data_IF_246351642968
#
_entry.id   IF_246351642968
#
_cell.length_a   1.000
_cell.length_b   1.000
_cell.length_c   1.000
_cell.angle_alpha   90.00
_cell.angle_beta   90.00
_cell.angle_gamma   90.00
#
_symmetry.space_group_name_H-M   'P 1'
#
loop_
_entity.id
_entity.type
_entity.pdbx_description
1 polymer ?
#
# COMPACT_ATOMS: atom_id res chain seq x y z
N UNK A 1 -22.95 -20.17 -72.28
CA UNK A 1 -22.75 -21.42 -72.67
C UNK A 1 -21.19 -21.72 -73.18
N UNK A 2 -20.62 -22.77 -71.64
CA UNK A 2 -21.07 -24.29 -71.65
C UNK A 2 -20.75 -24.84 -70.64
N UNK A 3 -21.65 -25.85 -70.03
CA UNK A 3 -21.52 -26.76 -68.53
C UNK A 3 -21.42 -27.29 -68.26
N UNK A 4 -20.94 -27.98 -67.40
CA UNK A 4 -20.56 -29.60 -67.05
C UNK A 4 -18.94 -29.76 -66.09
N UNK A 5 -19.35 -30.41 -65.05
CA UNK A 5 -19.52 -31.61 -64.34
C UNK A 5 -19.78 -31.78 -63.06
N UNK A 6 -20.75 -31.71 -62.49
CA UNK A 6 -20.51 -32.69 -60.23
C UNK A 6 -19.31 -33.42 -60.23
N UNK A 7 -19.35 -33.32 -58.85
CA UNK A 7 -19.22 -34.61 -58.49
C UNK A 7 -18.81 -33.87 -56.99
N UNK A 8 -19.69 -33.94 -55.87
CA UNK A 8 -19.58 -34.85 -54.60
C UNK A 8 -18.51 -35.26 -53.22
N UNK A 9 -19.68 -34.81 -52.40
CA UNK A 9 -18.81 -34.69 -51.05
C UNK A 9 -17.47 -35.21 -50.74
N UNK A 10 -17.01 -34.35 -49.86
CA UNK A 10 -16.47 -34.67 -48.41
C UNK A 10 -16.73 -33.79 -47.50
N UNK A 11 -17.64 -34.24 -46.14
CA UNK A 11 -17.59 -34.01 -45.28
C UNK A 11 -16.53 -34.13 -43.97
N UNK A 12 -15.58 -33.16 -43.40
CA UNK A 12 -14.15 -33.19 -42.77
C UNK A 12 -14.66 -32.01 -41.93
N UNK A 13 -15.43 -32.51 -40.81
CA UNK A 13 -15.93 -31.67 -39.12
C UNK A 13 -14.47 -31.79 -38.75
N UNK A 14 -13.47 -30.82 -39.00
CA UNK A 14 -12.19 -30.78 -37.80
C UNK A 14 -12.30 -29.44 -36.22
N UNK A 15 -13.19 -30.45 -35.21
CA UNK A 15 -12.69 -29.78 -33.80
C UNK A 15 -11.87 -29.00 -34.06
N UNK A 16 -11.60 -28.22 -33.99
CA UNK A 16 -10.51 -27.41 -32.96
C UNK A 16 -10.32 -27.22 -31.74
N UNK A 17 -9.63 -27.92 -30.89
CA UNK A 17 -9.87 -27.95 -29.43
C UNK A 17 -8.99 -26.46 -29.32
N UNK A 18 -9.86 -25.52 -28.31
CA UNK A 18 -9.55 -24.52 -27.45
C UNK A 18 -8.85 -24.76 -26.52
N UNK A 19 -7.40 -24.81 -27.07
CA UNK A 19 -6.17 -24.88 -25.46
C UNK A 19 -6.37 -23.69 -24.69
N UNK A 20 -7.49 -24.04 -23.61
CA UNK A 20 -7.15 -23.02 -22.97
C UNK A 20 -6.40 -23.35 -21.52
N UNK A 21 -5.17 -22.37 -22.22
CA UNK A 21 -4.08 -22.29 -20.74
C UNK A 21 -4.79 -22.03 -19.45
N UNK A 22 -4.84 -22.59 -18.98
CA UNK A 22 -5.08 -22.66 -17.06
C UNK A 22 -4.16 -22.23 -17.02
N UNK A 23 -4.23 -20.31 -16.45
CA UNK A 23 -2.96 -19.86 -15.85
C UNK A 23 -3.44 -20.51 -14.12
N UNK A 24 -2.50 -20.75 -13.90
CA UNK A 24 -2.55 -20.88 -11.95
C UNK A 24 -2.18 -19.50 -11.75
N UNK A 25 -3.62 -18.72 -11.76
CA UNK A 25 -3.23 -17.45 -10.53
C UNK A 25 -3.00 -18.11 -8.92
N UNK A 26 -2.43 -17.97 -8.80
CA UNK A 26 -1.40 -18.02 -6.96
C UNK A 26 -2.72 -17.11 -6.56
N UNK A 27 -3.40 -17.15 -5.65
CA UNK A 27 -3.44 -16.64 -4.78
C UNK A 27 -2.87 -16.33 -3.68
N UNK A 28 -1.67 -15.15 -4.25
CA UNK A 28 -1.37 -14.29 -3.41
C UNK A 28 -2.89 -13.54 -2.94
N UNK A 29 -2.74 -13.10 -1.67
CA UNK A 29 -4.09 -12.41 -1.11
C UNK A 29 -3.42 -10.66 -1.10
N UNK A 30 -3.87 -10.62 -2.86
CA UNK A 30 -3.95 -8.95 -3.20
C UNK A 30 -4.80 -8.27 -1.80
N UNK A 31 -4.30 -7.28 -1.36
CA UNK A 31 -4.92 -6.57 -0.85
C UNK A 31 -6.03 -5.83 -1.89
N UNK A 32 -7.39 -5.81 -1.72
CA UNK A 32 -7.87 -5.49 -2.97
C UNK A 32 -7.85 -3.88 -3.21
N UNK A 33 -7.71 -4.05 -4.20
CA UNK A 33 -7.06 -2.50 -4.98
C UNK A 33 -8.23 -1.28 -4.46
N UNK A 34 -9.08 -2.01 -4.24
CA UNK A 34 -10.53 -1.23 -3.21
C UNK A 34 -10.50 -0.79 -2.31
N UNK A 35 -9.85 -1.10 -1.15
CA UNK A 35 -10.14 -0.66 0.18
C UNK A 35 -8.12 -0.09 0.93
N UNK A 36 -7.24 -0.22 0.00
CA UNK A 36 -6.00 -0.03 -0.03
C UNK A 36 -5.60 0.24 1.42
N UNK A 37 -4.40 1.01 2.17
CA UNK A 37 -4.17 1.05 3.02
C UNK A 37 -4.86 1.56 4.65
N UNK A 38 -6.25 1.39 4.54
CA UNK A 38 -6.65 1.94 5.33
C UNK A 38 -6.98 1.57 6.58
N UNK A 39 -6.94 1.40 8.02
CA UNK A 39 -6.53 0.61 8.96
C UNK A 39 -6.15 1.49 10.11
N UNK A 40 -6.32 0.65 11.58
CA UNK A 40 -5.86 0.56 12.43
C UNK A 40 -4.29 -0.24 12.90
N UNK A 41 -3.21 0.07 13.12
CA UNK A 41 -1.94 -0.42 13.26
C UNK A 41 -1.33 0.10 14.49
N UNK A 42 -0.91 -1.36 14.80
CA UNK A 42 0.45 -0.65 16.13
C UNK A 42 1.90 -0.40 15.38
N UNK A 43 2.24 0.86 15.88
CA UNK A 43 3.69 0.97 15.69
C UNK A 43 5.17 0.45 16.88
N UNK A 44 5.83 0.19 16.11
CA UNK A 44 7.45 0.59 17.17
C UNK A 44 8.23 1.49 16.51
N UNK A 45 8.74 1.95 17.14
CA UNK A 45 10.07 3.24 16.52
C UNK A 45 10.86 3.43 17.55
N UNK A 46 12.28 3.35 16.88
CA UNK A 46 13.19 4.26 17.26
C UNK A 46 13.57 5.41 16.36
N UNK A 47 13.69 6.32 17.65
CA UNK A 47 14.05 7.72 16.92
C UNK A 47 15.25 7.83 16.58
N UNK A 48 15.61 9.39 16.48
CA UNK A 48 17.13 9.42 16.29
C UNK A 48 17.69 9.31 16.98
N UNK A 49 17.80 9.33 18.58
CA UNK A 49 18.67 8.91 19.09
C UNK A 49 18.50 7.71 19.66
N UNK A 50 17.90 6.60 19.08
CA UNK A 50 17.93 5.27 19.50
C UNK A 50 16.70 5.21 20.54
N UNK A 51 16.23 6.15 21.22
CA UNK A 51 14.98 5.79 22.07
C UNK A 51 13.75 4.92 21.32
N UNK A 52 13.74 4.30 21.91
CA UNK A 52 12.03 3.42 21.54
C UNK A 52 11.01 4.42 22.31
N UNK A 53 10.03 4.34 20.68
CA UNK A 53 8.62 4.59 20.72
C UNK A 53 7.61 3.92 20.68
N UNK A 54 6.47 3.50 21.07
CA UNK A 54 5.28 2.69 20.43
C UNK A 54 4.06 3.65 20.44
N UNK A 55 3.17 3.36 19.62
CA UNK A 55 2.02 3.88 19.45
C UNK A 55 0.92 3.01 18.74
N UNK A 56 -0.03 3.39 18.13
CA UNK A 56 -1.10 3.56 17.68
C UNK A 56 -0.78 4.43 15.95
N UNK A 57 -0.90 3.74 14.81
CA UNK A 57 -1.23 4.47 13.34
C UNK A 57 -2.95 4.43 13.37
N UNK A 58 -3.55 5.43 12.99
CA UNK A 58 -4.68 5.62 12.27
C UNK A 58 -4.70 5.78 10.69
N UNK A 59 -4.94 4.97 9.60
CA UNK A 59 -4.95 5.27 8.50
C UNK A 59 -6.18 5.63 7.74
N UNK A 60 -6.73 6.83 7.17
CA UNK A 60 -8.11 6.97 6.23
C UNK A 60 -7.95 7.56 5.11
N UNK A 61 -9.11 7.25 4.25
CA UNK A 61 -9.03 7.80 3.36
C UNK A 61 -8.71 9.71 3.01
N UNK A 62 -7.99 9.82 2.47
CA UNK A 62 -7.79 11.51 2.39
C UNK A 62 -8.92 11.95 1.28
N UNK A 63 -9.07 13.68 1.21
CA UNK A 63 -10.04 13.98 0.28
C UNK A 63 -9.91 13.81 -0.92
N UNK A 64 -8.83 13.62 -1.27
CA UNK A 64 -8.33 13.34 -2.65
C UNK A 64 -8.37 11.57 -2.91
N UNK A 65 -8.87 11.01 -4.46
CA UNK A 65 -8.01 9.64 -4.74
C UNK A 65 -6.68 9.47 -4.89
N UNK A 66 -6.32 8.41 -3.82
CA UNK A 66 -4.95 7.93 -3.55
C UNK A 66 -4.17 8.46 -2.89
N UNK A 67 -5.02 9.91 -1.90
CA UNK A 67 -4.13 10.63 -0.98
C UNK A 67 -4.90 9.65 0.66
N UNK A 68 -3.98 9.43 1.37
CA UNK A 68 -4.58 9.45 2.66
C UNK A 68 -3.90 10.06 4.13
N UNK A 69 -5.16 10.55 5.05
CA UNK A 69 -4.96 10.89 6.10
C UNK A 69 -4.33 10.08 7.53
N UNK A 70 -3.26 10.45 8.03
CA UNK A 70 -2.76 9.74 9.08
C UNK A 70 -2.69 10.11 10.44
N UNK A 71 -2.82 9.19 11.33
CA UNK A 71 -2.75 10.30 12.89
C UNK A 71 -1.97 9.08 13.55
N UNK A 72 -1.30 9.51 14.30
CA UNK A 72 -0.03 9.03 15.01
C UNK A 72 -0.42 9.36 16.73
N UNK A 73 -1.14 8.07 17.28
CA UNK A 73 -0.80 8.09 19.16
C UNK A 73 -0.25 7.59 19.14
N UNK A 74 0.72 8.61 19.52
CA UNK A 74 2.44 8.08 20.48
C UNK A 74 2.70 8.28 21.52
N UNK A 75 3.76 7.70 22.51
CA UNK A 75 4.02 7.74 23.79
C UNK A 75 4.41 9.58 23.72
N UNK A 76 4.70 10.09 23.08
CA UNK A 76 5.19 11.80 22.64
C UNK A 76 4.09 12.54 22.92
N UNK A 77 2.76 11.81 22.20
CA UNK A 77 2.11 13.00 21.57
C UNK A 77 1.29 12.81 20.27
N UNK A 78 0.58 13.50 20.03
CA UNK A 78 -0.53 12.98 18.74
C UNK A 78 0.14 14.05 17.67
N UNK A 79 0.57 13.50 16.42
CA UNK A 79 0.93 13.68 15.16
C UNK A 79 -0.34 13.05 14.50
N UNK A 80 -0.39 14.45 13.27
CA UNK A 80 -1.02 13.93 11.97
C UNK A 80 -0.14 14.55 10.86
N UNK A 81 -0.10 14.16 9.72
CA UNK A 81 -0.41 14.00 8.45
C UNK A 81 -1.26 13.83 7.14
N UNK A 82 -1.08 14.29 5.72
CA UNK A 82 -1.52 13.67 4.92
C UNK A 82 -0.52 13.20 3.69
N UNK A 83 -0.41 12.02 3.24
CA UNK A 83 0.52 11.21 2.36
C UNK A 83 -0.35 10.83 1.28
N UNK A 84 0.66 10.09 -0.24
CA UNK A 84 -0.01 9.66 -1.14
C UNK A 84 0.67 8.19 -1.21
N UNK A 85 -0.17 6.92 -1.46
CA UNK A 85 0.62 5.63 -2.07
C UNK A 85 0.68 5.89 -3.49
N UNK A 86 2.53 5.28 -3.92
CA UNK A 86 2.69 5.42 -5.21
C UNK A 86 3.28 3.94 -5.85
N UNK A 87 2.85 3.00 -5.88
CA UNK A 87 3.18 1.45 -5.49
C UNK A 87 2.76 1.09 -4.54
N UNK A 88 3.75 0.25 -3.92
CA UNK A 88 4.07 0.03 -2.36
C UNK A 88 4.99 1.03 -1.36
N UNK A 89 5.13 2.15 -1.89
CA UNK A 89 5.89 3.36 -0.79
C UNK A 89 4.50 4.65 -0.76
N UNK A 90 4.46 4.89 0.33
CA UNK A 90 3.86 6.13 1.37
C UNK A 90 4.19 6.84 2.05
N UNK A 91 4.04 8.03 0.99
CA UNK A 91 5.38 9.28 1.76
C UNK A 91 3.94 10.12 2.25
N UNK A 92 4.50 10.94 3.18
CA UNK A 92 3.44 11.42 4.34
C UNK A 92 4.21 12.76 4.81
N UNK A 93 3.49 13.80 4.31
CA UNK A 93 4.44 14.92 5.37
C UNK A 93 3.41 15.01 6.55
N UNK A 94 4.13 15.13 7.41
CA UNK A 94 3.59 15.15 9.37
C UNK A 94 3.88 16.05 9.75
N UNK A 95 3.08 16.75 11.11
CA UNK A 95 2.89 17.84 11.65
C UNK A 95 2.56 17.32 13.54
N UNK A 96 3.48 18.01 14.55
CA UNK A 96 2.45 17.37 15.69
C UNK A 96 0.92 18.33 16.13
N UNK A 97 0.15 18.01 16.74
CA UNK A 97 -0.54 18.73 16.94
C UNK A 97 -0.89 18.96 18.48
N UNK A 98 -0.36 17.83 19.55
CA UNK A 98 -0.15 17.44 20.98
C UNK A 98 0.95 16.65 20.90
N UNK A 99 1.80 17.34 22.66
CA UNK A 99 2.97 16.74 23.19
C UNK A 99 4.15 17.45 23.53
N UNK A 100 4.90 16.59 23.53
CA UNK A 100 6.44 17.41 24.31
C UNK A 100 7.02 18.62 23.57
N UNK A 101 6.60 18.44 21.97
CA UNK A 101 7.40 19.22 20.99
C UNK A 101 6.15 19.57 20.24
N UNK A 102 5.41 20.32 20.24
CA UNK A 102 4.48 20.75 19.46
C UNK A 102 4.37 21.60 18.19
N UNK A 103 5.28 22.03 18.10
CA UNK A 103 5.34 22.68 16.58
C UNK A 103 6.51 21.49 15.49
N UNK A 104 6.52 20.19 15.98
CA UNK A 104 7.67 19.61 14.85
C UNK A 104 6.86 19.37 13.69
N UNK A 105 7.81 18.52 12.66
CA UNK A 105 7.14 18.42 11.37
C UNK A 105 8.28 17.82 10.62
N UNK A 106 7.93 16.80 9.72
CA UNK A 106 8.80 16.65 8.50
C UNK A 106 8.05 15.70 7.73
N UNK A 107 9.03 14.90 6.74
CA UNK A 107 8.13 13.53 6.52
C UNK A 107 8.45 12.04 6.54
N UNK A 108 7.34 11.27 6.21
CA UNK A 108 7.34 9.84 6.69
C UNK A 108 7.35 9.37 5.40
N UNK A 109 8.37 8.35 5.27
CA UNK A 109 8.26 7.05 4.32
C UNK A 109 8.15 6.31 4.63
N UNK A 110 7.36 4.86 4.18
CA UNK A 110 7.36 3.49 4.19
C UNK A 110 6.80 2.66 2.92
N UNK A 111 7.73 1.67 3.19
CA UNK A 111 7.44 0.32 2.42
C UNK A 111 6.35 -0.36 3.04
N UNK A 112 5.28 -0.81 1.91
CA UNK A 112 4.37 -1.21 2.18
C UNK A 112 4.44 -3.04 2.04
N UNK A 113 4.78 -3.99 3.05
CA UNK A 113 4.71 -5.38 2.03
C UNK A 113 3.92 -6.04 1.82
N UNK A 114 4.03 -7.49 1.81
CA UNK A 114 3.19 -8.44 0.96
C UNK A 114 1.70 -8.98 1.92
N UNK A 115 2.05 -8.62 4.01
CA UNK A 115 1.56 -8.86 4.71
C UNK A 115 0.62 -7.82 4.63
N UNK A 116 0.74 -6.71 4.53
CA UNK A 116 0.41 -5.37 4.35
C UNK A 116 0.59 -4.71 5.99
N UNK A 117 1.97 -4.78 6.04
CA UNK A 117 2.33 -4.41 6.79
C UNK A 117 3.22 -2.89 6.11
N UNK A 118 3.89 -1.56 7.31
CA UNK A 118 4.81 -0.40 6.65
C UNK A 118 5.77 -0.58 7.51
N UNK A 119 7.06 -0.64 6.74
CA UNK A 119 8.38 -0.51 7.25
C UNK A 119 9.01 0.65 6.84
N UNK A 120 9.42 1.57 7.40
CA UNK A 120 10.07 3.31 6.77
C UNK A 120 10.77 3.69 8.18
N UNK A 121 11.28 4.91 7.65
CA UNK A 121 11.73 5.97 8.31
C UNK A 121 10.91 7.42 8.36
N UNK A 122 11.52 8.33 9.63
CA UNK A 122 10.57 9.57 9.96
C UNK A 122 11.84 10.85 10.06
N UNK A 123 11.55 11.55 9.42
CA UNK A 123 12.43 12.81 9.15
C UNK A 123 12.06 13.79 10.22
N UNK A 124 12.53 15.08 10.75
CA UNK A 124 12.41 16.01 11.48
C UNK A 124 12.91 17.59 10.84
N UNK A 125 12.07 18.28 10.70
CA UNK A 125 12.46 19.29 9.90
C UNK A 125 13.47 19.93 10.55
N UNK A 126 14.90 20.42 10.07
CA UNK A 126 15.83 21.27 11.00
C UNK A 126 17.01 20.42 12.08
N UNK A 127 16.20 18.82 11.86
CA UNK A 127 16.98 17.67 13.11
C UNK A 127 17.40 16.58 11.92
N UNK A 128 19.16 16.38 11.99
CA UNK A 128 19.83 15.69 11.31
C UNK A 128 19.48 14.44 11.79
N UNK A 129 19.32 13.36 11.11
CA UNK A 129 18.87 12.01 11.31
C UNK A 129 17.62 11.54 10.79
N UNK A 130 17.23 10.48 11.14
CA UNK A 130 15.80 9.90 11.21
C UNK A 130 15.47 8.69 12.14
N UNK A 131 14.61 8.66 12.31
CA UNK A 131 13.53 8.07 13.24
C UNK A 131 12.95 6.60 12.19
N UNK A 132 13.42 5.21 12.49
CA UNK A 132 12.80 3.98 12.34
C UNK A 132 11.76 3.40 12.51
N UNK A 133 10.34 2.74 11.75
CA UNK A 133 9.27 2.57 12.72
C UNK A 133 8.68 0.75 11.65
N UNK A 134 8.23 0.24 12.46
CA UNK A 134 7.41 -0.91 12.21
C UNK A 134 6.50 -0.55 12.41
N UNK A 135 5.43 -1.13 11.65
CA UNK A 135 3.98 -0.38 11.67
C UNK A 135 3.18 -1.75 11.35
N UNK A 136 2.52 -2.51 12.01
CA UNK A 136 1.68 -3.80 11.74
C UNK A 136 0.23 -3.37 11.91
N UNK A 137 -0.38 -4.75 10.75
CA UNK A 137 -1.88 -4.50 10.87
C UNK A 137 -2.48 -4.67 12.74
N UNK A 138 -3.13 -4.32 13.08
CA UNK A 138 -4.14 -4.48 14.30
C UNK A 138 -4.67 -5.89 13.94
N UNK A 139 -5.27 -6.99 14.57
CA UNK A 139 -5.14 -8.59 14.30
C UNK A 139 -6.58 -8.67 14.82
#
# INVERSE_FOLDING_TARGET
MALRRTRALAVALALGAATVVAGCSIPGSQVSDEEGIVGTYTLNGLDVDDAEYAGTVIISEGSEPGTYDVQWLITEGIHEGTGRLDGDELTVDWRAVEGATPDASGTATYTLDDDGNLHGTRTFDGVDGEATEDIFQEA
#
